data_IF_757579939256
#
_entry.id   IF_757579939256
#
_cell.length_a   1.000
_cell.length_b   1.000
_cell.length_c   1.000
_cell.angle_alpha   90.00
_cell.angle_beta   90.00
_cell.angle_gamma   90.00
#
_symmetry.space_group_name_H-M   'P 1'
#
loop_
_entity.id
_entity.type
_entity.pdbx_description
1 polymer ?
#
# COMPACT_ATOMS: atom_id res chain seq x y z
N UNK A 1 30.59 -20.60 -6.91
CA UNK A 1 30.15 -19.68 -6.09
C UNK A 1 30.24 -18.34 -6.98
N UNK A 2 29.42 -18.01 -7.87
CA UNK A 2 28.81 -17.57 -8.53
C UNK A 2 28.19 -16.14 -8.30
N UNK A 3 29.09 -14.95 -8.56
CA UNK A 3 28.38 -13.60 -8.43
C UNK A 3 27.45 -12.87 -9.53
N UNK A 4 26.77 -12.23 -9.18
CA UNK A 4 25.75 -11.51 -9.79
C UNK A 4 24.79 -11.52 -9.46
N UNK A 5 23.62 -10.38 -8.88
CA UNK A 5 22.71 -9.68 -9.07
C UNK A 5 23.00 -7.66 -8.68
N UNK A 6 23.58 -7.38 -8.05
CA UNK A 6 23.05 -5.97 -7.71
C UNK A 6 24.34 -4.72 -7.84
N UNK A 7 24.97 -5.01 -9.33
CA UNK A 7 26.12 -3.71 -9.83
C UNK A 7 25.31 -2.25 -9.51
N UNK A 8 24.62 -1.50 -8.53
CA UNK A 8 24.17 -0.37 -9.03
C UNK A 8 25.49 0.23 -7.86
N UNK A 9 25.24 1.73 -8.11
CA UNK A 9 26.49 2.76 -7.62
C UNK A 9 25.94 2.94 -5.95
N UNK A 10 27.00 3.37 -5.17
CA UNK A 10 26.19 3.75 -3.69
C UNK A 10 25.40 5.15 -3.65
N UNK A 11 25.41 6.07 -4.50
CA UNK A 11 25.19 6.77 -4.96
C UNK A 11 22.99 6.73 -4.62
N UNK A 12 22.72 5.72 -4.96
CA UNK A 12 21.50 5.24 -5.32
C UNK A 12 20.94 4.88 -4.11
N UNK A 13 21.39 4.02 -3.09
CA UNK A 13 21.34 3.81 -1.86
C UNK A 13 20.23 5.00 -1.14
N UNK A 14 18.79 5.25 -1.27
CA UNK A 14 18.26 5.57 -0.90
C UNK A 14 17.77 4.94 0.49
N UNK A 15 18.61 4.78 1.54
CA UNK A 15 17.78 4.15 2.43
C UNK A 15 16.67 3.24 2.62
N UNK A 16 16.78 1.92 1.99
CA UNK A 16 15.81 0.98 2.06
C UNK A 16 15.97 0.65 3.93
N UNK A 17 15.45 1.70 4.49
CA UNK A 17 14.89 1.43 5.75
C UNK A 17 13.07 0.84 5.74
N UNK A 18 13.22 -0.29 5.43
CA UNK A 18 12.02 -1.29 5.33
C UNK A 18 11.12 -0.80 7.16
N UNK A 19 10.51 0.76 6.51
CA UNK A 19 9.68 0.80 8.04
C UNK A 19 8.29 -0.12 7.19
N UNK A 20 8.00 -0.91 8.23
CA UNK A 20 7.19 -1.94 7.93
C UNK A 20 5.79 -1.43 8.62
N UNK A 21 5.15 -0.28 7.66
CA UNK A 21 4.33 0.68 8.20
C UNK A 21 3.09 -0.71 8.09
N UNK A 22 2.36 -1.10 9.16
CA UNK A 22 1.09 -1.86 9.31
C UNK A 22 -0.09 -0.73 9.47
N UNK A 23 -0.79 -1.87 8.79
CA UNK A 23 -2.44 -1.15 9.32
C UNK A 23 -3.21 -2.11 10.00
N UNK A 24 -4.36 -1.37 10.77
CA UNK A 24 -5.68 -2.06 10.83
C UNK A 24 -7.01 -1.77 10.18
N UNK A 25 -8.31 -2.44 10.53
CA UNK A 25 -9.04 -2.20 10.22
C UNK A 25 -9.51 -0.88 10.58
N UNK A 26 -9.15 -0.14 11.96
CA UNK A 26 -9.89 0.68 12.51
C UNK A 26 -8.87 2.24 11.79
N UNK A 27 -8.25 2.11 11.83
CA UNK A 27 -7.22 2.90 10.37
C UNK A 27 -7.98 2.86 9.39
N UNK A 28 -8.19 2.12 8.36
CA UNK A 28 -9.20 1.77 6.82
C UNK A 28 -10.19 2.78 7.35
N UNK A 29 -10.84 2.52 8.66
CA UNK A 29 -12.10 3.18 8.57
C UNK A 29 -12.06 4.83 9.10
N UNK A 30 -10.50 5.17 9.84
CA UNK A 30 -10.68 6.80 9.95
C UNK A 30 -10.14 7.17 8.57
N UNK A 31 -9.73 6.25 7.40
CA UNK A 31 -9.07 7.15 6.27
C UNK A 31 -10.70 6.94 5.65
N UNK A 32 -11.97 6.60 6.12
CA UNK A 32 -13.19 6.91 4.79
C UNK A 32 -13.81 5.39 4.23
N UNK A 33 -13.33 4.65 4.84
CA UNK A 33 -13.86 3.41 4.26
C UNK A 33 -14.56 2.65 5.11
N UNK A 34 -15.68 2.56 4.78
CA UNK A 34 -16.79 1.89 5.51
C UNK A 34 -16.90 0.86 6.29
N UNK A 35 -17.38 0.18 7.57
CA UNK A 35 -16.55 -0.49 8.04
C UNK A 35 -16.68 -2.25 7.80
N UNK A 36 -17.69 -2.02 6.74
CA UNK A 36 -17.81 -3.68 6.28
C UNK A 36 -16.51 -3.68 5.18
N UNK A 37 -16.32 -2.88 4.21
CA UNK A 37 -15.33 -2.41 3.63
C UNK A 37 -13.98 -2.48 3.85
N UNK A 38 -13.78 -2.39 5.24
CA UNK A 38 -11.96 -2.30 6.08
C UNK A 38 -12.40 -3.69 6.14
N UNK A 39 -13.25 -4.26 6.60
CA UNK A 39 -12.74 -5.68 6.97
C UNK A 39 -12.79 -6.58 5.84
N UNK A 40 -12.83 -6.17 4.65
CA UNK A 40 -12.97 -7.38 3.92
C UNK A 40 -11.64 -6.71 3.28
N UNK A 41 -11.28 -5.86 2.95
CA UNK A 41 -9.93 -5.44 2.54
C UNK A 41 -8.67 -6.11 3.83
N UNK A 42 -9.11 -5.93 4.90
CA UNK A 42 -8.12 -6.90 5.67
C UNK A 42 -8.30 -8.25 5.73
N UNK A 43 -9.17 -9.25 5.28
CA UNK A 43 -9.46 -10.21 5.19
C UNK A 43 -8.36 -10.59 3.50
N UNK A 44 -8.73 -9.94 2.52
CA UNK A 44 -8.12 -10.03 1.36
C UNK A 44 -6.78 -9.79 1.66
N UNK A 45 -6.39 -8.93 2.17
CA UNK A 45 -4.72 -8.28 3.07
C UNK A 45 -3.85 -9.94 3.28
N UNK A 46 -4.60 -10.29 4.15
CA UNK A 46 -4.34 -11.85 4.85
C UNK A 46 -3.74 -12.81 3.73
N UNK A 47 -5.14 -13.10 2.85
CA UNK A 47 -4.95 -13.94 2.31
C UNK A 47 -4.20 -13.72 1.03
N UNK A 48 -3.91 -12.59 0.71
CA UNK A 48 -2.61 -12.17 -0.14
C UNK A 48 -1.07 -12.34 0.41
N UNK A 49 -1.20 -12.47 1.67
CA UNK A 49 0.45 -12.33 2.55
C UNK A 49 0.69 -14.06 2.85
N UNK A 50 -0.63 -14.92 2.97
CA UNK A 50 -0.38 -16.36 3.27
C UNK A 50 -0.45 -16.68 2.07
N UNK A 51 -0.78 -16.46 0.48
CA UNK A 51 -0.63 -16.85 -0.42
C UNK A 51 0.88 -16.11 -1.26
N UNK A 52 1.79 -15.13 -0.21
CA UNK A 52 3.02 -14.96 -0.53
C UNK A 52 4.29 -15.75 0.48
N UNK A 53 3.38 -16.73 0.85
CA UNK A 53 4.08 -17.64 1.84
C UNK A 53 4.37 -17.16 3.28
N UNK A 54 3.69 -16.20 3.93
CA UNK A 54 3.68 -16.25 5.20
C UNK A 54 2.38 -16.09 5.65
N UNK A 55 2.76 -17.65 6.57
CA UNK A 55 1.41 -18.03 7.29
C UNK A 55 1.05 -17.39 8.64
N UNK A 56 2.19 -16.59 8.94
CA UNK A 56 1.52 -15.90 9.84
C UNK A 56 0.03 -15.23 9.99
N UNK A 57 0.41 -14.71 8.71
CA UNK A 57 -1.27 -14.34 8.72
C UNK A 57 -2.57 -14.91 8.38
N UNK A 58 -2.31 -16.27 8.71
CA UNK A 58 -3.61 -17.41 8.55
C UNK A 58 -4.18 -16.62 9.70
N UNK A 59 -3.67 -16.61 11.44
CA UNK A 59 -4.12 -16.71 12.61
C UNK A 59 -5.30 -15.35 12.54
N UNK A 60 -7.19 -15.63 13.11
CA UNK A 60 -8.11 -14.90 13.11
C UNK A 60 -7.71 -13.94 14.02
N UNK A 61 -6.90 -13.82 15.38
CA UNK A 61 -6.44 -13.17 16.21
C UNK A 61 -5.50 -12.21 16.11
N UNK A 62 -4.82 -12.08 14.79
CA UNK A 62 -4.18 -10.92 13.76
C UNK A 62 -4.80 -10.16 13.15
N UNK A 63 -5.26 -8.76 13.49
CA UNK A 63 -5.76 -7.80 13.30
C UNK A 63 -5.24 -6.91 12.47
N UNK A 64 -3.72 -7.44 11.82
CA UNK A 64 -2.90 -6.02 11.20
C UNK A 64 -2.63 -6.57 9.99
N UNK A 65 -2.04 -6.15 9.26
CA UNK A 65 -1.59 -6.36 7.64
C UNK A 65 -0.85 -4.76 7.06
N UNK A 66 0.52 -5.53 6.31
CA UNK A 66 1.53 -4.40 5.60
C UNK A 66 0.43 -3.89 5.24
N UNK A 67 0.78 -2.38 4.93
CA UNK A 67 0.33 -1.68 3.95
C UNK A 67 0.62 -1.58 2.21
N UNK A 68 2.00 -2.27 2.18
CA UNK A 68 1.95 -2.92 0.72
C UNK A 68 0.87 -3.72 0.54
N UNK A 69 0.72 -4.76 1.02
CA UNK A 69 -0.18 -5.39 1.21
C UNK A 69 -2.01 -5.14 0.91
N UNK A 70 -2.22 -3.86 1.52
CA UNK A 70 -3.33 -2.96 1.65
C UNK A 70 -3.00 -2.65 0.12
N UNK A 71 -2.15 -2.07 -0.35
CA UNK A 71 -1.90 -1.42 -1.71
C UNK A 71 -2.00 -2.03 -2.93
N UNK A 72 -1.94 -3.19 -2.73
CA UNK A 72 -1.82 -4.58 -3.45
C UNK A 72 -3.37 -4.85 -3.98
N UNK A 73 -4.05 -4.87 -2.82
CA UNK A 73 -5.45 -5.65 -2.55
C UNK A 73 -6.44 -4.45 -3.23
N UNK A 74 -6.32 -3.16 -2.92
CA UNK A 74 -7.20 -2.04 -3.41
C UNK A 74 -6.79 -1.48 -5.08
N UNK A 75 -5.85 -2.09 -5.77
CA UNK A 75 -5.33 -1.83 -7.18
C UNK A 75 -4.44 -0.56 -7.08
N UNK A 76 -4.08 0.05 -5.71
CA UNK A 76 -3.45 0.95 -5.80
C UNK A 76 -1.91 1.69 -5.40
N UNK A 77 -1.23 1.86 -6.46
CA UNK A 77 0.60 2.41 -6.24
C UNK A 77 0.16 3.61 -5.37
N UNK A 78 0.13 3.88 -4.01
CA UNK A 78 0.41 5.42 -3.36
C UNK A 78 1.57 5.78 -4.23
N UNK A 79 1.99 6.04 -5.32
CA UNK A 79 2.78 7.01 -6.32
C UNK A 79 2.53 8.56 -5.67
N UNK A 80 3.53 9.49 -4.78
CA UNK A 80 3.04 10.67 -4.58
C UNK A 80 3.39 11.69 -5.54
N UNK A 81 4.30 10.91 -7.13
CA UNK A 81 3.89 11.95 -8.13
C UNK A 81 2.82 11.84 -8.44
N UNK A 82 1.97 11.10 -8.48
CA UNK A 82 0.71 10.77 -9.55
C UNK A 82 -0.34 11.61 -8.68
N UNK A 83 -0.50 11.37 -7.17
CA UNK A 83 -1.45 11.94 -6.56
C UNK A 83 -1.26 13.75 -7.04
N UNK A 84 0.25 13.75 -6.94
CA UNK A 84 0.28 15.90 -7.64
C UNK A 84 -0.18 16.08 -8.66
N UNK A 85 -0.15 15.17 -9.55
CA UNK A 85 -0.71 15.53 -11.00
C UNK A 85 -2.36 15.21 -10.95
N UNK A 86 -3.01 14.02 -10.26
CA UNK A 86 -4.40 14.62 -10.46
C UNK A 86 -4.66 15.58 -9.67
N UNK A 87 -4.27 16.03 -8.37
CA UNK A 87 -4.65 17.47 -7.69
C UNK A 87 -4.51 18.40 -8.45
N UNK A 88 -3.83 18.67 -10.02
CA UNK A 88 -3.08 19.66 -10.64
C UNK A 88 -4.16 19.97 -11.66
N UNK A 89 -4.70 18.44 -12.22
CA UNK A 89 -6.27 18.29 -13.26
C UNK A 89 -7.52 18.84 -12.49
N UNK A 90 -7.64 18.83 -11.19
CA UNK A 90 -8.81 19.27 -10.52
C UNK A 90 -9.22 20.49 -10.27
N UNK A 91 -7.63 21.21 -10.42
CA UNK A 91 -7.53 23.16 -10.39
C UNK A 91 -8.00 23.64 -11.89
N UNK A 92 -8.08 22.60 -12.76
CA UNK A 92 -8.15 23.34 -13.85
C UNK A 92 -10.10 23.05 -14.79
N UNK A 93 -10.51 22.35 -14.16
CA UNK A 93 -12.25 22.29 -14.61
C UNK A 93 -13.11 23.37 -13.98
N UNK A 94 -12.60 24.26 -13.43
CA UNK A 94 -14.01 25.17 -13.31
C UNK A 94 -13.56 26.45 -14.39
N UNK A 95 -12.71 26.89 -15.29
CA UNK A 95 -12.43 28.08 -15.80
C UNK A 95 -13.09 27.32 -17.52
N UNK A 96 -13.85 26.92 -17.84
CA UNK A 96 -14.67 26.15 -18.92
C UNK A 96 -16.23 26.73 -18.35
N UNK A 97 -16.54 27.73 -17.97
CA UNK A 97 -17.67 28.55 -18.61
C UNK A 97 -17.47 30.04 -19.34
N UNK A 98 -17.20 30.36 -20.13
CA UNK A 98 -17.26 31.53 -20.62
C UNK A 98 -17.43 31.18 -22.39
#
# INVERSE_FOLDING_TARGET
MEAKIYGLASSERRLIMVHVVTMTKHELVALGYGPWASKDIIRRAKLLMVQKGCPYYESPKLGRVPVTAVEEVLGLTLNARTLSELAKIGASASEEQS
#
